data_IF_322880274411
#
_entry.id   IF_322880274411
#
_cell.length_a   1.000
_cell.length_b   1.000
_cell.length_c   1.000
_cell.angle_alpha   90.00
_cell.angle_beta   90.00
_cell.angle_gamma   90.00
#
_symmetry.space_group_name_H-M   'P 1'
#
loop_
_entity.id
_entity.type
_entity.pdbx_description
1 polymer ?
#
# COMPACT_ATOMS: atom_id res chain seq x y z
N UNK A 1 -9.86 9.97 1.13
CA UNK A 1 -9.36 10.80 -0.10
C UNK A 1 -9.32 10.66 -1.18
N UNK A 2 -10.27 11.03 -2.18
CA UNK A 2 -10.06 10.22 -3.60
C UNK A 2 -9.42 12.03 -4.45
N UNK A 3 -8.77 11.30 -5.02
CA UNK A 3 -7.56 12.37 -5.80
C UNK A 3 -8.19 12.03 -7.52
N UNK A 4 -8.91 11.51 -7.77
CA UNK A 4 -9.65 12.07 -9.07
C UNK A 4 -10.65 12.36 -9.59
N UNK A 5 -11.35 13.29 -10.46
CA UNK A 5 -12.75 13.14 -10.80
C UNK A 5 -12.48 12.80 -12.10
N UNK A 6 -13.93 12.67 -13.24
CA UNK A 6 -13.73 12.59 -14.04
C UNK A 6 -14.40 13.84 -14.95
N UNK A 7 -13.73 14.35 -15.94
CA UNK A 7 -14.61 15.58 -16.24
C UNK A 7 -16.20 15.06 -17.27
N UNK A 8 -16.91 15.50 -16.92
CA UNK A 8 -18.40 14.63 -17.58
C UNK A 8 -18.55 15.24 -18.84
N UNK A 9 -17.65 16.21 -19.58
CA UNK A 9 -17.74 16.13 -20.98
C UNK A 9 -16.80 15.03 -21.78
N UNK A 10 -16.47 14.13 -21.18
CA UNK A 10 -15.15 13.03 -21.33
C UNK A 10 -14.27 13.68 -22.00
N UNK A 11 -13.25 14.49 -21.84
CA UNK A 11 -12.03 15.27 -22.16
C UNK A 11 -11.33 15.03 -21.16
N UNK A 12 -11.36 13.59 -19.95
CA UNK A 12 -10.62 13.16 -19.07
C UNK A 12 -10.37 12.93 -17.62
N UNK A 13 -9.46 13.29 -17.04
CA UNK A 13 -9.69 13.12 -15.79
C UNK A 13 -9.06 14.35 -14.72
N UNK A 14 -9.48 15.25 -14.04
CA UNK A 14 -8.65 16.00 -13.01
C UNK A 14 -7.80 14.92 -11.99
N UNK A 15 -6.57 15.49 -11.87
CA UNK A 15 -6.21 14.67 -10.98
C UNK A 15 -5.65 15.72 -9.91
N UNK A 16 -6.12 15.65 -8.35
CA UNK A 16 -5.01 16.60 -7.69
C UNK A 16 -3.65 16.52 -7.28
N UNK A 17 -3.10 15.21 -7.77
CA UNK A 17 -1.60 15.13 -7.05
C UNK A 17 -0.99 16.17 -8.35
N UNK A 18 -1.39 16.31 -9.66
CA UNK A 18 -0.58 16.84 -11.05
C UNK A 18 -1.34 18.30 -10.91
N UNK A 19 -1.70 19.29 -9.89
CA UNK A 19 -2.15 20.16 -10.23
C UNK A 19 -1.54 21.22 -9.30
N UNK A 20 -0.77 22.57 -9.19
CA UNK A 20 -0.53 23.01 -8.57
C UNK A 20 -1.33 23.80 -7.54
N UNK A 21 -1.31 24.54 -6.40
CA UNK A 21 -2.34 25.26 -5.98
C UNK A 21 -3.12 26.28 -6.94
N UNK A 22 -2.30 26.64 -8.13
CA UNK A 22 -3.05 28.06 -8.37
C UNK A 22 -4.18 26.99 -9.83
N UNK A 23 -3.82 25.97 -10.04
CA UNK A 23 -4.60 25.34 -11.01
C UNK A 23 -5.71 24.69 -10.33
N UNK A 24 -5.59 24.31 -8.72
CA UNK A 24 -6.95 23.96 -8.03
C UNK A 24 -7.33 25.35 -7.69
N UNK A 25 -6.91 26.17 -7.45
CA UNK A 25 -8.22 27.42 -7.11
C UNK A 25 -8.34 27.78 -8.58
N UNK A 26 -7.85 27.89 -8.92
CA UNK A 26 -8.64 27.56 -10.69
C UNK A 26 -9.86 27.02 -10.84
N UNK A 27 -9.49 25.75 -10.90
CA UNK A 27 -10.99 24.33 -10.74
C UNK A 27 -11.88 24.82 -10.29
N UNK A 28 -11.65 25.28 -9.07
CA UNK A 28 -12.53 25.76 -7.69
C UNK A 28 -13.33 26.93 -8.33
N UNK A 29 -12.37 27.81 -8.98
CA UNK A 29 -13.36 29.35 -9.25
C UNK A 29 -14.65 28.64 -10.39
N UNK A 30 -13.58 28.16 -11.68
CA UNK A 30 -14.37 27.98 -12.52
C UNK A 30 -15.48 26.81 -13.13
N UNK A 31 -15.44 25.68 -12.21
CA UNK A 31 -16.06 24.46 -12.33
C UNK A 31 -17.27 24.77 -12.00
N UNK A 32 -18.36 24.06 -12.50
CA UNK A 32 -19.49 24.34 -12.00
C UNK A 32 -20.39 22.68 -11.73
N UNK A 33 -20.99 22.78 -10.41
CA UNK A 33 -21.57 21.25 -10.27
C UNK A 33 -22.05 20.83 -11.62
N UNK A 34 -21.51 19.21 -11.56
CA UNK A 34 -22.13 18.49 -12.50
C UNK A 34 -20.34 18.30 -13.76
N UNK A 35 -19.80 19.29 -13.62
CA UNK A 35 -18.67 19.75 -14.22
C UNK A 35 -17.48 17.79 -14.06
N UNK A 36 -17.85 17.49 -12.93
CA UNK A 36 -16.62 16.69 -12.34
C UNK A 36 -17.55 15.69 -11.82
N UNK A 37 -17.09 14.65 -12.28
CA UNK A 37 -17.59 13.31 -11.77
C UNK A 37 -16.93 11.57 -11.40
N UNK A 38 -17.72 11.68 -9.58
CA UNK A 38 -16.94 10.69 -8.77
C UNK A 38 -16.51 9.43 -9.73
N UNK A 39 -15.63 8.43 -9.62
CA UNK A 39 -15.33 7.66 -10.06
C UNK A 39 -15.89 6.28 -9.98
N UNK A 40 -16.11 6.08 -8.87
CA UNK A 40 -17.26 5.29 -7.78
C UNK A 40 -18.67 4.90 -8.37
N UNK A 41 -18.86 6.28 -8.66
CA UNK A 41 -20.87 6.08 -8.91
C UNK A 41 -21.11 6.97 -9.91
N UNK A 42 -19.94 7.61 -10.55
CA UNK A 42 -20.39 9.10 -11.37
C UNK A 42 -21.04 10.35 -10.73
N UNK A 43 -22.03 10.39 -9.67
CA UNK A 43 -22.60 11.55 -9.15
C UNK A 43 -21.36 12.58 -8.94
N UNK A 44 -22.04 13.29 -8.90
CA UNK A 44 -21.73 15.04 -9.05
C UNK A 44 -19.92 15.39 -7.57
N UNK A 45 -18.78 15.74 -8.40
CA UNK A 45 -17.58 15.61 -7.45
C UNK A 45 -16.98 16.98 -7.54
N UNK A 46 -16.94 17.69 -6.43
CA UNK A 46 -16.76 18.69 -5.18
C UNK A 46 -15.23 18.73 -4.96
N UNK A 47 -14.78 19.62 -5.83
CA UNK A 47 -13.00 19.86 -5.32
C UNK A 47 -12.62 20.64 -4.26
N UNK A 48 -12.38 20.34 -3.40
CA UNK A 48 -11.94 20.57 -1.93
C UNK A 48 -10.13 20.67 -1.43
N UNK A 49 -10.28 21.32 -0.19
CA UNK A 49 -8.93 21.00 0.13
C UNK A 49 -9.45 20.92 1.66
N UNK A 50 -7.99 19.87 2.22
CA UNK A 50 -8.20 19.28 3.92
C UNK A 50 -7.96 20.12 4.79
N UNK A 51 -8.48 20.10 6.08
CA UNK A 51 -7.66 20.49 7.21
C UNK A 51 -6.35 21.11 6.90
N UNK A 52 -5.47 20.09 6.47
CA UNK A 52 -3.82 19.91 6.33
C UNK A 52 -3.97 20.50 4.70
N UNK A 53 -4.35 21.29 4.01
CA UNK A 53 -4.40 21.84 2.79
C UNK A 53 -4.55 21.09 1.55
N UNK A 54 -4.74 19.38 1.58
CA UNK A 54 -4.46 18.61 0.43
C UNK A 54 -5.46 18.92 -0.29
N UNK A 55 -5.00 19.11 -1.27
CA UNK A 55 -6.49 19.36 -2.71
C UNK A 55 -7.31 17.52 -3.12
N UNK A 56 -8.31 17.29 -3.07
CA UNK A 56 -9.22 16.26 -3.21
C UNK A 56 -10.64 16.50 -3.46
N UNK A 57 -11.08 15.18 -4.17
CA UNK A 57 -12.33 15.49 -4.38
C UNK A 57 -13.68 14.87 -3.78
N UNK A 58 -14.22 15.12 -3.58
CA UNK A 58 -15.97 14.91 -2.41
C UNK A 58 -17.08 14.89 -3.23
N UNK A 59 -18.16 13.50 -2.99
CA UNK A 59 -19.10 13.54 -3.59
C UNK A 59 -20.25 15.17 -3.20
N UNK A 60 -21.01 15.50 -3.65
CA UNK A 60 -21.71 16.40 -4.00
C UNK A 60 -23.17 16.15 -2.89
N UNK A 61 -23.20 15.70 -1.49
CA UNK A 61 -24.03 15.57 -0.97
C UNK A 61 -24.59 14.43 -1.56
N UNK A 62 -25.17 13.57 -0.43
CA UNK A 62 -26.26 12.35 -0.58
C UNK A 62 -25.25 10.93 -0.15
N UNK A 63 -26.14 9.99 0.21
CA UNK A 63 -25.30 8.42 0.23
C UNK A 63 -25.18 8.17 -1.25
N UNK A 64 -24.12 7.80 -1.31
CA UNK A 64 -23.00 7.08 -2.14
C UNK A 64 -23.76 5.32 -2.03
N UNK A 65 -24.15 5.04 -3.23
CA UNK A 65 -24.47 3.52 -3.10
C UNK A 65 -23.64 2.69 -2.99
N UNK A 66 -22.50 2.61 -3.96
CA UNK A 66 -21.24 2.23 -3.65
C UNK A 66 -20.60 2.35 -2.10
N UNK A 67 -20.73 1.03 -2.09
CA UNK A 67 -20.48 0.51 -0.70
C UNK A 67 -18.90 1.37 -0.38
N UNK A 68 -18.82 1.45 1.29
CA UNK A 68 -17.58 2.66 1.77
C UNK A 68 -16.35 1.46 1.56
N UNK A 69 -16.04 0.22 1.70
CA UNK A 69 -14.93 -0.68 1.32
C UNK A 69 -14.95 -0.77 -0.47
N UNK A 70 -16.15 -0.62 -1.40
CA UNK A 70 -15.70 -0.23 -3.18
C UNK A 70 -15.36 1.30 -2.80
N UNK A 71 -15.77 2.35 -2.39
CA UNK A 71 -14.93 3.81 -2.72
C UNK A 71 -13.63 3.45 -2.26
N UNK A 72 -13.30 3.28 -1.00
CA UNK A 72 -11.77 3.27 -0.74
C UNK A 72 -10.84 2.27 -1.69
N UNK A 73 -11.41 0.96 -1.87
CA UNK A 73 -10.61 -0.05 -2.88
C UNK A 73 -10.00 0.99 -4.13
N UNK A 74 -11.18 1.27 -4.53
CA UNK A 74 -11.29 2.18 -5.98
C UNK A 74 -10.28 3.52 -5.75
N UNK A 75 -10.01 4.38 -4.87
CA UNK A 75 -9.74 5.35 -4.60
C UNK A 75 -7.91 5.26 -3.93
N UNK A 76 -7.80 3.78 -3.71
CA UNK A 76 -6.49 3.22 -3.53
C UNK A 76 -5.48 2.52 -4.93
N UNK A 77 -6.72 1.96 -5.64
CA UNK A 77 -6.59 1.83 -7.04
C UNK A 77 -5.80 3.09 -7.59
N UNK A 78 -6.54 4.11 -7.77
CA UNK A 78 -6.81 5.05 -8.71
C UNK A 78 -5.12 5.43 -7.88
N UNK A 79 -5.17 6.37 -6.55
CA UNK A 79 -3.78 6.69 -5.91
C UNK A 79 -2.70 6.06 -6.11
N UNK A 80 -2.55 4.29 -6.16
CA UNK A 80 -1.70 3.91 -6.74
C UNK A 80 -1.17 3.61 -7.75
N UNK A 81 -2.16 3.66 -8.79
CA UNK A 81 -1.72 3.78 -10.37
C UNK A 81 -0.85 5.19 -10.09
N UNK A 82 -1.73 6.53 -10.13
CA UNK A 82 -1.24 7.46 -10.44
C UNK A 82 0.28 7.85 -10.00
N UNK A 83 0.42 7.44 -8.65
CA UNK A 83 2.21 7.44 -8.20
C UNK A 83 2.55 6.15 -9.02
N UNK A 84 2.27 5.83 -9.38
CA UNK A 84 3.42 4.57 -10.53
C UNK A 84 3.35 5.66 -11.50
N UNK A 85 2.43 5.93 -12.25
CA UNK A 85 2.93 7.09 -13.60
C UNK A 85 3.94 8.09 -13.17
N UNK A 86 3.60 8.82 -11.77
CA UNK A 86 4.82 9.81 -11.47
C UNK A 86 5.62 9.15 -11.14
N UNK A 87 6.14 8.34 -10.88
CA UNK A 87 7.29 7.22 -10.99
C UNK A 87 7.61 7.01 -12.44
N UNK A 88 7.40 7.28 -13.48
CA UNK A 88 7.62 6.85 -14.99
C UNK A 88 7.14 5.35 -15.11
N UNK A 89 6.76 4.65 -14.44
CA UNK A 89 6.05 3.22 -15.00
C UNK A 89 4.48 3.57 -16.20
N UNK A 90 4.31 2.44 -17.05
CA UNK A 90 3.30 2.59 -17.26
C UNK A 90 2.38 1.91 -16.47
N UNK A 91 1.75 2.80 -16.21
CA UNK A 91 0.34 1.51 -15.23
C UNK A 91 -1.02 1.35 -15.36
N UNK A 92 -1.43 0.71 -14.87
CA UNK A 92 -3.05 0.04 -15.17
C UNK A 92 -3.38 0.13 -14.03
N UNK A 93 -5.17 -0.15 -13.58
CA UNK A 93 -5.79 -0.64 -12.58
C UNK A 93 -6.73 -2.13 -13.39
N UNK A 94 -6.55 -3.48 -12.61
CA UNK A 94 -7.27 -4.31 -13.08
C UNK A 94 -7.05 -5.00 -14.13
N UNK A 95 -5.69 -4.96 -14.45
CA UNK A 95 -4.63 -5.76 -15.50
C UNK A 95 -4.61 -7.15 -15.35
N UNK A 96 -5.24 -7.91 -16.52
CA UNK A 96 -5.18 -9.02 -16.26
C UNK A 96 -4.26 -10.02 -16.92
N UNK A 97 -3.79 -10.98 -16.69
CA UNK A 97 -3.00 -11.55 -17.35
C UNK A 97 -3.08 -13.06 -16.66
N UNK A 98 -1.80 -13.73 -17.31
CA UNK A 98 -2.74 -15.10 -17.47
C UNK A 98 -0.67 -16.10 -17.68
N UNK A 99 -0.75 -17.22 -16.68
CA UNK A 99 0.85 -18.00 -16.68
C UNK A 99 0.13 -19.22 -16.88
N UNK A 100 1.43 -20.47 -16.29
CA UNK A 100 1.04 -21.95 -16.18
C UNK A 100 0.14 -21.77 -14.64
N UNK A 101 -0.17 -21.11 -13.71
CA UNK A 101 -0.55 -20.97 -12.24
C UNK A 101 -2.24 -20.29 -12.85
N UNK A 102 -2.13 -20.31 -14.24
CA UNK A 102 -3.53 -20.00 -14.55
C UNK A 102 -4.09 -18.36 -14.61
N UNK A 103 -5.10 -17.79 -15.06
CA UNK A 103 -5.32 -16.57 -15.03
C UNK A 103 -5.06 -15.70 -13.74
N UNK A 104 -4.76 -14.39 -13.76
CA UNK A 104 -5.04 -13.89 -12.53
C UNK A 104 -5.27 -12.54 -13.37
N UNK A 105 -5.77 -11.48 -11.82
CA UNK A 105 -5.68 -9.67 -12.28
C UNK A 105 -5.19 -9.34 -10.91
N UNK A 106 -4.14 -8.06 -11.75
CA UNK A 106 -3.95 -7.24 -10.61
C UNK A 106 -4.43 -5.86 -10.22
N UNK A 107 -4.98 -5.91 -9.12
CA UNK A 107 -5.60 -4.91 -8.34
C UNK A 107 -4.94 -2.87 -9.68
N UNK A 108 -3.91 -3.55 -9.20
CA UNK A 108 -2.54 -2.08 -9.68
C UNK A 108 -1.62 -2.81 -10.20
N UNK A 109 -1.43 -2.63 -11.95
CA UNK A 109 -0.32 -3.00 -12.47
C UNK A 109 0.98 -1.55 -12.94
N UNK A 110 2.25 -1.74 -12.89
CA UNK A 110 3.46 -0.89 -13.22
C UNK A 110 4.46 -1.98 -13.84
N UNK A 111 4.94 -0.73 -14.93
CA UNK A 111 6.44 -1.54 -15.63
C UNK A 111 7.06 -0.08 -15.92
N UNK A 112 7.70 -0.46 -15.75
CA UNK A 112 9.08 0.45 -16.01
C UNK A 112 11.01 -0.48 -16.35
N UNK A 113 11.59 -0.28 -17.31
CA UNK A 113 12.70 -0.69 -17.67
C UNK A 113 12.54 -2.20 -17.51
N UNK A 114 11.63 -2.57 -18.15
CA UNK A 114 11.61 -4.37 -17.94
C UNK A 114 11.05 -4.80 -16.57
N UNK A 115 11.21 -3.87 -15.15
CA UNK A 115 10.82 -4.34 -14.12
C UNK A 115 9.46 -4.31 -14.13
N UNK A 116 8.48 -6.06 -13.75
CA UNK A 116 6.82 -5.32 -13.70
C UNK A 116 6.53 -5.67 -12.05
N UNK A 117 5.60 -4.69 -11.57
CA UNK A 117 5.10 -4.93 -10.21
C UNK A 117 3.61 -5.46 -10.64
N UNK A 118 3.11 -6.07 -9.87
CA UNK A 118 1.20 -6.20 -9.33
C UNK A 118 1.33 -5.38 -8.04
N UNK A 119 0.18 -4.48 -7.82
CA UNK A 119 0.06 -4.18 -6.72
C UNK A 119 -1.38 -4.49 -6.13
N UNK A 120 -1.55 -4.90 -5.27
CA UNK A 120 -3.19 -5.90 -4.71
C UNK A 120 -3.56 -4.75 -3.49
N UNK A 121 -4.94 -4.79 -3.78
CA UNK A 121 -5.14 -4.00 -2.05
C UNK A 121 -6.32 -4.30 -1.99
N UNK A 122 -6.10 -5.03 -0.40
CA UNK A 122 -7.08 -5.65 -0.09
C UNK A 122 -7.99 -5.75 1.12
N UNK A 123 -8.94 -4.88 1.26
CA UNK A 123 -10.05 -4.72 2.19
C UNK A 123 -11.07 -5.78 3.34
N UNK A 124 -11.24 -6.90 2.03
CA UNK A 124 -12.08 -7.73 2.33
C UNK A 124 -11.26 -8.83 2.67
N UNK A 125 -11.77 -9.72 3.70
CA UNK A 125 -11.04 -10.73 4.53
C UNK A 125 -10.69 -11.84 3.06
N UNK A 126 -9.31 -12.51 3.52
CA UNK A 126 -8.79 -13.26 3.02
C UNK A 126 -7.58 -14.69 3.71
N UNK A 127 -7.84 -15.27 3.46
CA UNK A 127 -7.15 -16.62 4.12
C UNK A 127 -5.28 -16.56 3.75
N UNK A 128 -4.18 -16.50 4.52
CA UNK A 128 -2.81 -16.54 4.20
C UNK A 128 -2.68 -17.58 3.26
N UNK A 129 -3.22 -18.97 3.26
CA UNK A 129 -2.86 -19.58 2.01
C UNK A 129 -3.47 -19.16 0.40
N UNK A 130 -4.60 -18.35 0.40
CA UNK A 130 -5.09 -17.77 -0.94
C UNK A 130 -3.97 -16.56 -1.32
N UNK A 131 -3.67 -15.31 -0.17
CA UNK A 131 -2.62 -14.74 -0.58
C UNK A 131 -1.42 -15.26 -0.73
N UNK A 132 -0.46 -16.31 -0.19
CA UNK A 132 0.65 -17.20 -0.79
C UNK A 132 0.04 -17.61 -2.11
N UNK A 133 -1.14 -18.36 -2.43
CA UNK A 133 -1.14 -18.55 -3.84
C UNK A 133 -1.41 -17.36 -5.14
N UNK A 134 -2.12 -16.18 -4.44
CA UNK A 134 -1.97 -14.92 -5.53
C UNK A 134 -0.41 -14.98 -6.04
N UNK A 135 0.17 -14.44 -4.59
CA UNK A 135 1.59 -14.13 -4.77
C UNK A 135 2.85 -15.05 -5.68
N UNK A 136 1.92 -16.39 -5.35
CA UNK A 136 2.86 -17.30 -6.09
C UNK A 136 2.79 -17.16 -7.75
N UNK A 137 1.63 -17.12 -7.77
CA UNK A 137 0.90 -16.66 -9.13
C UNK A 137 2.03 -15.44 -10.23
N UNK A 138 1.96 -14.10 -9.20
CA UNK A 138 3.12 -13.13 -9.61
C UNK A 138 4.80 -13.67 -9.71
N UNK A 139 5.28 -14.65 -8.67
CA UNK A 139 6.11 -14.99 -8.38
C UNK A 139 6.59 -15.79 -9.74
N UNK A 140 5.71 -16.18 -10.21
CA UNK A 140 6.16 -17.80 -11.17
C UNK A 140 6.33 -17.56 -13.05
N UNK A 141 5.83 -15.85 -12.63
CA UNK A 141 6.08 -15.16 -14.27
C UNK A 141 7.32 -14.08 -14.23
N UNK A 142 7.81 -14.09 -12.76
CA UNK A 142 8.90 -12.63 -12.34
C UNK A 142 8.43 -11.56 -12.54
N UNK A 143 7.50 -11.28 -12.06
CA UNK A 143 6.34 -10.32 -11.52
C UNK A 143 6.90 -10.06 -10.02
N UNK A 144 7.32 -8.68 -9.78
CA UNK A 144 7.17 -8.29 -7.87
C UNK A 144 5.77 -8.29 -7.86
N UNK A 145 5.15 -8.47 -6.56
CA UNK A 145 4.05 -7.87 -5.56
C UNK A 145 4.03 -7.78 -4.56
N UNK A 146 3.06 -6.62 -4.27
CA UNK A 146 2.83 -5.94 -2.84
C UNK A 146 1.45 -5.87 -2.60
N UNK A 147 1.63 -6.59 -1.37
CA UNK A 147 -0.10 -6.13 -0.81
C UNK A 147 0.17 -4.93 0.01
N UNK A 148 -1.45 -3.87 0.00
CA UNK A 148 -1.51 -3.25 0.12
C UNK A 148 -2.66 -3.27 1.17
N UNK A 149 -3.20 -2.95 2.76
CA UNK A 149 -3.88 -3.61 3.11
C UNK A 149 -4.46 -2.07 4.39
N UNK A 150 -5.62 -2.25 4.25
CA UNK A 150 -6.38 -1.59 5.50
C UNK A 150 -6.23 -2.37 6.82
N UNK A 151 -6.27 -1.25 7.85
CA UNK A 151 -5.44 -1.59 9.61
C UNK A 151 -5.79 -3.00 9.82
N UNK A 152 -7.13 -2.95 9.61
CA UNK A 152 -7.74 -4.59 10.07
C UNK A 152 -7.53 -5.54 9.67
N UNK A 153 -7.22 -5.43 8.24
CA UNK A 153 -6.68 -6.60 7.13
C UNK A 153 -5.38 -7.00 7.35
N UNK A 154 -4.54 -5.96 7.65
CA UNK A 154 -3.43 -5.76 7.52
C UNK A 154 -2.66 -6.79 9.32
N UNK A 155 -3.96 -5.90 10.55
CA UNK A 155 -3.94 -6.86 11.59
C UNK A 155 -4.11 -8.07 11.67
N UNK A 156 -4.81 -8.90 11.15
CA UNK A 156 -5.49 -10.21 10.89
C UNK A 156 -4.33 -11.30 9.95
N UNK A 157 -3.87 -9.87 8.59
CA UNK A 157 -2.79 -10.84 8.14
C UNK A 157 -1.50 -11.46 9.05
N UNK A 158 -1.23 -10.45 9.68
CA UNK A 158 0.08 -10.26 9.98
C UNK A 158 0.12 -11.46 11.63
N UNK A 159 -1.55 -11.43 12.49
CA UNK A 159 -1.67 -12.57 13.09
C UNK A 159 -1.26 -14.15 12.35
N UNK A 160 -1.92 -14.27 11.40
CA UNK A 160 -2.00 -15.10 10.51
C UNK A 160 -0.49 -15.91 9.98
N UNK A 161 0.05 -14.80 9.95
CA UNK A 161 1.71 -14.65 9.30
C UNK A 161 2.90 -15.31 10.18
N UNK A 162 2.46 -14.47 11.85
CA UNK A 162 3.01 -15.25 12.98
C UNK A 162 2.96 -16.32 13.49
N UNK A 163 1.22 -16.60 13.04
CA UNK A 163 1.04 -18.11 13.80
C UNK A 163 1.91 -19.00 12.89
N UNK A 164 1.81 -18.57 11.52
CA UNK A 164 2.64 -20.21 10.42
C UNK A 164 4.00 -19.47 11.21
N UNK A 165 4.76 -18.29 11.15
CA UNK A 165 6.68 -18.61 11.62
C UNK A 165 6.47 -19.07 12.87
N UNK A 166 5.49 -19.05 13.89
CA UNK A 166 5.86 -19.16 15.22
C UNK A 166 5.74 -21.18 14.95
N UNK A 167 5.05 -21.58 13.88
CA UNK A 167 4.36 -23.34 13.92
C UNK A 167 5.94 -23.86 13.07
N UNK A 168 6.30 -23.15 12.28
CA UNK A 168 7.41 -23.31 10.92
C UNK A 168 9.20 -23.28 11.87
N UNK A 169 9.27 -22.26 12.36
CA UNK A 169 10.49 -22.02 12.80
C UNK A 169 10.89 -21.88 14.05
N UNK A 170 10.25 -21.97 15.00
CA UNK A 170 9.74 -21.92 16.13
C UNK A 170 9.58 -23.06 17.17
N UNK A 171 8.92 -23.92 16.59
CA UNK A 171 8.43 -25.38 16.79
C UNK A 171 6.69 -24.87 17.93
N UNK A 172 6.27 -24.05 17.28
CA UNK A 172 5.03 -23.83 18.28
C UNK A 172 5.16 -22.70 19.41
N UNK A 173 6.73 -22.21 20.01
CA UNK A 173 6.64 -21.88 20.89
C UNK A 173 7.66 -20.22 20.67
N UNK A 174 7.18 -19.02 21.08
CA UNK A 174 7.49 -18.07 21.42
C UNK A 174 9.08 -17.92 21.36
N UNK A 175 9.72 -17.30 21.22
CA UNK A 175 11.41 -16.96 21.25
C UNK A 175 11.65 -16.57 22.63
N UNK A 176 12.45 -17.40 23.40
CA UNK A 176 12.95 -16.90 24.61
C UNK A 176 13.11 -15.30 25.02
N UNK A 177 13.63 -15.06 23.64
CA UNK A 177 14.30 -13.39 23.80
C UNK A 177 14.21 -12.62 22.53
N UNK A 178 14.00 -11.34 22.45
CA UNK A 178 14.57 -10.54 21.22
C UNK A 178 13.22 -10.35 20.59
N UNK A 179 13.23 -9.66 19.58
CA UNK A 179 12.17 -9.13 18.87
C UNK A 179 11.22 -10.64 17.66
N UNK A 180 10.17 -10.92 18.01
CA UNK A 180 9.26 -11.42 16.70
C UNK A 180 8.35 -10.92 15.54
N UNK A 181 9.22 -10.52 14.91
CA UNK A 181 8.48 -10.23 13.31
C UNK A 181 7.21 -11.23 13.18
N UNK A 182 6.21 -10.68 12.35
CA UNK A 182 4.97 -11.54 12.03
C UNK A 182 5.34 -11.78 10.24
N UNK A 183 6.01 -11.07 10.04
CA UNK A 183 5.57 -11.19 8.26
C UNK A 183 6.67 -12.34 7.97
N UNK A 184 6.24 -12.79 6.69
CA UNK A 184 7.00 -13.91 5.79
C UNK A 184 7.38 -13.07 4.66
N UNK A 185 8.76 -13.58 4.18
CA UNK A 185 9.64 -13.12 3.13
C UNK A 185 8.94 -13.02 1.91
N UNK A 186 7.80 -14.23 1.44
CA UNK A 186 7.29 -14.27 0.40
C UNK A 186 6.45 -13.84 0.14
N UNK A 187 5.78 -12.94 1.30
CA UNK A 187 4.73 -12.16 1.37
C UNK A 187 4.38 -10.52 1.62
N UNK A 188 5.67 -9.61 0.24
CA UNK A 188 5.60 -8.45 1.12
C UNK A 188 3.99 -7.43 1.49
N UNK A 189 3.91 -6.85 2.47
CA UNK A 189 2.72 -6.20 2.83
C UNK A 189 3.06 -5.01 3.51
N UNK A 190 2.02 -4.29 3.10
CA UNK A 190 2.31 -2.80 4.13
C UNK A 190 0.68 -2.49 4.37
N UNK A 191 0.69 -1.58 5.47
CA UNK A 191 -0.74 -0.64 5.43
C UNK A 191 -0.97 0.72 4.89
N UNK A 192 -1.90 0.42 4.23
CA UNK A 192 -2.18 1.69 3.80
C UNK A 192 -3.62 2.55 4.31
N UNK A 193 -2.95 4.07 4.68
CA UNK A 193 -4.36 4.84 5.33
C UNK A 193 -4.13 5.94 4.08
N UNK A 194 -5.32 6.38 3.75
CA UNK A 194 -5.58 6.93 2.79
C UNK A 194 -6.60 8.31 3.28
N UNK A 195 -6.10 8.76 4.99
CA UNK A 195 -6.70 9.86 5.06
C UNK A 195 -6.03 9.83 6.81
N UNK A 196 -5.77 11.55 7.22
CA UNK A 196 -5.74 12.38 6.54
C UNK A 196 -4.99 12.27 5.52
N UNK A 197 -4.07 12.06 5.21
CA UNK A 197 -2.73 12.31 4.01
C UNK A 197 -2.82 10.72 3.74
N UNK A 198 -2.21 10.17 2.59
CA UNK A 198 -1.91 8.82 2.28
C UNK A 198 -0.47 8.50 3.00
N UNK A 199 -0.31 7.30 4.17
CA UNK A 199 0.36 6.73 4.63
C UNK A 199 0.89 5.45 4.08
N UNK A 200 1.90 5.12 4.40
CA UNK A 200 2.25 3.54 4.66
C UNK A 200 2.84 3.21 5.65
N UNK A 201 2.56 2.16 6.33
CA UNK A 201 3.14 1.60 7.72
C UNK A 201 2.93 0.37 8.03
N UNK A 202 4.13 -0.43 8.15
CA UNK A 202 4.12 -1.75 8.63
C UNK A 202 4.75 -2.47 9.72
N UNK A 203 4.94 -3.85 9.59
CA UNK A 203 5.44 -4.36 10.31
C UNK A 203 6.69 -4.43 10.50
N UNK A 204 7.93 -3.26 11.33
CA UNK A 204 9.10 -2.54 11.29
C UNK A 204 9.26 -1.28 11.79
N UNK A 205 7.66 -0.96 11.77
CA UNK A 205 7.79 0.54 12.93
C UNK A 205 8.42 1.73 11.74
N UNK A 206 8.58 1.16 10.16
CA UNK A 206 8.38 2.22 9.34
C UNK A 206 6.85 2.83 9.19
N UNK A 207 7.07 4.52 8.58
CA UNK A 207 6.49 5.66 8.43
C UNK A 207 7.17 5.73 6.95
N UNK A 208 6.65 5.28 5.61
CA UNK A 208 6.60 6.09 4.51
C UNK A 208 5.40 6.36 3.72
N UNK A 209 5.89 7.41 2.60
CA UNK A 209 5.08 7.75 1.51
C UNK A 209 4.92 6.86 0.89
N UNK A 210 3.75 6.89 -0.17
CA UNK A 210 3.47 5.73 -1.02
C UNK A 210 4.42 5.29 -1.98
N UNK A 211 4.86 6.71 -2.92
CA UNK A 211 6.21 6.86 -3.74
C UNK A 211 7.32 6.39 -3.35
N UNK A 212 7.78 6.47 -1.89
CA UNK A 212 9.13 5.86 -1.33
C UNK A 212 9.20 4.42 -1.13
N UNK A 213 7.59 3.97 -0.76
CA UNK A 213 7.45 2.52 -0.94
C UNK A 213 7.46 1.91 -2.16
N UNK A 214 6.86 2.24 -3.00
CA UNK A 214 6.74 1.51 -4.22
C UNK A 214 8.22 1.85 -5.01
N UNK A 215 8.82 2.89 -5.31
CA UNK A 215 10.24 3.13 -5.59
C UNK A 215 11.27 2.35 -4.80
N UNK A 216 10.97 1.85 -3.47
CA UNK A 216 11.58 0.49 -2.61
C UNK A 216 11.32 -0.51 -3.31
N UNK A 217 10.27 -1.25 -3.94
CA UNK A 217 9.76 -2.50 -4.40
C UNK A 217 10.12 -2.78 -5.71
N UNK A 218 10.47 -1.75 -6.54
CA UNK A 218 10.42 -1.58 -7.85
C UNK A 218 12.96 -1.62 -8.12
N UNK A 219 13.40 -0.88 -7.20
CA UNK A 219 14.22 -1.14 -6.52
C UNK A 219 14.78 -2.37 -5.97
N UNK A 220 13.90 -2.92 -5.32
CA UNK A 220 14.75 -4.03 -4.69
C UNK A 220 15.23 -3.39 -3.28
N UNK A 221 14.31 -2.94 -2.55
CA UNK A 221 15.15 -1.99 -1.50
C UNK A 221 14.10 -2.47 -0.05
N UNK A 222 12.74 -2.87 -0.90
CA UNK A 222 11.51 -3.18 0.03
C UNK A 222 11.90 -4.98 0.36
N UNK A 223 12.55 -5.42 2.01
CA UNK A 223 13.27 -6.08 2.03
C UNK A 223 12.42 -6.90 3.70
N UNK A 224 12.44 -8.07 3.85
CA UNK A 224 12.09 -8.85 4.92
C UNK A 224 13.48 -9.66 6.07
N UNK A 225 13.28 -8.78 6.81
CA UNK A 225 14.56 -8.95 7.75
C UNK A 225 13.88 -9.61 8.69
N UNK A 226 14.13 -10.60 9.51
CA UNK A 226 13.66 -10.76 11.21
C UNK A 226 11.71 -11.14 11.06
N UNK A 227 11.39 -11.26 9.83
CA UNK A 227 9.62 -10.93 10.05
C UNK A 227 9.30 -9.58 10.10
N UNK A 228 10.23 -8.58 9.52
CA UNK A 228 10.03 -7.18 9.48
C UNK A 228 10.63 -6.73 8.25
N UNK A 229 9.11 -6.12 7.09
CA UNK A 229 9.66 -5.37 6.21
C UNK A 229 9.78 -4.05 6.37
N UNK A 230 10.87 -3.47 5.61
CA UNK A 230 11.81 -2.49 6.16
C UNK A 230 12.49 -1.85 4.59
N UNK A 231 12.51 -0.44 4.29
CA UNK A 231 13.10 0.23 3.39
C UNK A 231 14.60 0.78 3.41
N UNK A 232 14.98 0.26 2.52
CA UNK A 232 16.29 0.07 2.69
C UNK A 232 17.55 -0.75 3.39
N UNK A 233 18.43 -1.64 3.19
CA UNK A 233 19.27 -2.74 3.22
C UNK A 233 20.47 -2.07 4.56
N UNK A 234 20.13 -2.70 5.40
CA UNK A 234 21.46 -3.13 6.36
C UNK A 234 21.91 -2.28 7.44
N UNK A 235 22.15 -0.71 7.03
CA UNK A 235 23.13 0.05 8.28
C UNK A 235 22.02 0.68 8.97
N UNK A 236 21.29 1.34 8.92
CA UNK A 236 20.14 1.44 10.28
C UNK A 236 19.82 0.71 11.12
N UNK A 237 19.32 -0.36 10.30
CA UNK A 237 18.95 -1.77 10.81
C UNK A 237 20.00 -2.36 11.75
N UNK A 238 21.44 -2.75 11.31
CA UNK A 238 22.53 -3.31 12.19
C UNK A 238 22.74 -2.98 13.10
N UNK A 239 22.80 -1.35 13.06
CA UNK A 239 22.90 -0.13 14.37
C UNK A 239 22.10 -0.30 15.47
N UNK A 240 20.66 -0.40 15.02
CA UNK A 240 19.42 -0.61 15.45
C UNK A 240 19.77 -1.98 16.54
N UNK A 241 19.85 -3.02 15.79
CA UNK A 241 19.64 -4.56 16.25
C UNK A 241 21.28 -4.44 17.11
N UNK A 242 22.23 -3.87 17.02
CA UNK A 242 23.89 -3.79 17.58
C UNK A 242 23.18 -3.48 19.17
N UNK A 243 22.43 -2.31 19.07
CA UNK A 243 22.22 -1.27 19.94
C UNK A 243 21.59 -2.23 20.94
N UNK A 244 20.78 -2.83 20.61
CA UNK A 244 19.73 -3.32 21.27
C UNK A 244 20.16 -4.64 22.03
N UNK A 245 20.90 -5.58 21.15
CA UNK A 245 21.76 -6.43 21.63
C UNK A 245 22.86 -6.04 22.86
N UNK A 246 23.16 -5.24 22.87
CA UNK A 246 24.26 -4.40 23.54
C UNK A 246 23.40 -3.86 24.92
N UNK A 247 22.47 -3.25 24.87
CA UNK A 247 21.71 -2.81 25.66
C UNK A 247 21.20 -4.16 26.53
N UNK A 248 20.96 -5.28 25.95
CA UNK A 248 20.22 -6.26 26.36
C UNK A 248 21.28 -7.03 27.36
N UNK A 249 22.73 -7.24 27.03
CA UNK A 249 23.81 -7.53 27.20
C UNK A 249 24.38 -6.90 28.63
N UNK A 250 24.47 -5.32 28.49
CA UNK A 250 24.52 -4.61 30.03
C UNK A 250 23.16 -4.77 31.25
N UNK A 251 22.20 -5.12 30.71
CA UNK A 251 21.03 -5.34 31.60
C UNK A 251 21.31 -6.81 32.58
N UNK A 252 21.80 -7.72 31.54
CA UNK A 252 21.51 -9.21 32.21
C UNK A 252 22.89 -9.04 32.78
N UNK A 253 24.31 -8.45 32.50
CA UNK A 253 25.57 -7.84 33.79
C UNK A 253 25.08 -7.07 34.80
N UNK A 254 24.14 -6.43 34.93
CA UNK A 254 23.66 -5.43 35.78
C UNK A 254 22.84 -6.55 36.82
N UNK A 255 22.21 -7.45 36.45
CA UNK A 255 20.93 -8.30 37.18
C UNK A 255 21.94 -9.43 37.92
N UNK A 256 23.37 -9.43 37.60
CA UNK A 256 24.16 -10.76 38.50
C UNK A 256 25.11 -9.78 38.92
N UNK A 257 25.43 -9.01 39.31
CA UNK A 257 25.77 -8.00 40.38
C UNK A 257 24.82 -7.45 41.50
#
# INVERSE_FOLDING_TARGET
>A
MVIEAAYADGTGVANALRMSQVQWHELQRNYRVGDLQMPCCSAPAVPKVSANGYPFFAHLGGACTTSEESQWHLAAKILVRSVLEDLGCRASVEMPGSGDAGRWQADVWGERNGVRLAVEIQRSYQSLRDYRKRQGRYSDEGVKSLWLLGQERYSTLAKSMGKERLRTEFGGKFPPGGHFGPCLPDLPVAMLELEPVPTIKGAGFFTATLPDLLEAVLSNRFLCIDGLWCINNLDSMSSAAKRSHELAAAKRVAANT
#
